data_IF_309824297644
#
_entry.id   IF_309824297644
#
_cell.length_a   1.000
_cell.length_b   1.000
_cell.length_c   1.000
_cell.angle_alpha   90.00
_cell.angle_beta   90.00
_cell.angle_gamma   90.00
#
_symmetry.space_group_name_H-M   'P 1'
#
loop_
_entity.id
_entity.type
_entity.pdbx_description
1 polymer ?
#
# COMPACT_ATOMS: atom_id res chain seq x y z
N UNK A 1 -15.62 12.56 -58.68
CA UNK A 1 -16.57 11.65 -58.03
C UNK A 1 -15.45 10.67 -57.43
N UNK A 2 -14.44 10.85 -56.74
CA UNK A 2 -13.14 9.77 -56.51
C UNK A 2 -12.44 10.14 -55.11
N UNK A 3 -13.65 11.05 -54.57
CA UNK A 3 -13.49 11.08 -53.12
C UNK A 3 -14.46 10.40 -51.83
N UNK A 4 -15.05 9.62 -52.04
CA UNK A 4 -16.07 8.96 -51.43
C UNK A 4 -16.14 7.49 -51.04
N UNK A 5 -15.07 7.23 -51.68
CA UNK A 5 -14.85 5.60 -51.16
C UNK A 5 -13.27 5.26 -49.89
N UNK A 6 -12.94 6.65 -49.61
CA UNK A 6 -11.80 6.59 -48.93
C UNK A 6 -12.18 6.93 -47.21
N UNK A 7 -13.29 7.47 -47.47
CA UNK A 7 -14.23 7.27 -45.72
C UNK A 7 -14.76 5.95 -45.34
N UNK A 8 -15.36 5.23 -46.46
CA UNK A 8 -16.42 3.72 -46.18
C UNK A 8 -14.97 3.04 -45.66
N UNK A 9 -14.30 3.05 -46.11
CA UNK A 9 -13.21 1.50 -45.81
C UNK A 9 -12.76 2.15 -45.21
N UNK A 10 -12.24 3.00 -44.20
CA UNK A 10 -11.95 3.26 -43.22
C UNK A 10 -13.00 3.14 -41.83
N UNK A 11 -14.33 3.07 -42.11
CA UNK A 11 -15.16 2.73 -41.08
C UNK A 11 -15.21 1.63 -41.58
N UNK A 12 -15.29 0.84 -42.67
CA UNK A 12 -15.41 -0.95 -42.18
C UNK A 12 -14.09 -1.15 -41.63
N UNK A 13 -13.03 -0.95 -41.78
CA UNK A 13 -11.87 -1.32 -41.56
C UNK A 13 -11.98 -1.23 -39.63
N UNK A 14 -12.22 -0.11 -39.27
CA UNK A 14 -12.43 -0.11 -37.33
C UNK A 14 -13.72 -1.29 -36.87
N UNK A 15 -15.02 -1.47 -37.59
CA UNK A 15 -15.83 -2.39 -36.91
C UNK A 15 -15.04 -3.88 -37.48
N UNK A 16 -14.18 -4.28 -37.83
CA UNK A 16 -13.56 -5.34 -38.35
C UNK A 16 -12.67 -5.46 -37.24
N UNK A 17 -11.79 -4.21 -36.75
CA UNK A 17 -11.04 -4.26 -35.46
C UNK A 17 -11.53 -4.26 -34.32
N UNK A 18 -12.49 -3.89 -34.09
CA UNK A 18 -13.58 -4.68 -32.48
C UNK A 18 -14.17 -5.82 -32.85
N UNK A 19 -14.02 -6.77 -33.27
CA UNK A 19 -14.89 -8.24 -33.36
C UNK A 19 -13.48 -9.00 -32.67
N UNK A 20 -12.44 -8.66 -32.97
CA UNK A 20 -11.29 -9.59 -32.56
C UNK A 20 -11.00 -9.57 -30.90
N UNK A 21 -11.80 -8.35 -30.04
CA UNK A 21 -11.07 -8.49 -28.82
C UNK A 21 -12.11 -8.97 -27.64
N UNK A 22 -12.53 -9.74 -27.54
CA UNK A 22 -13.79 -10.54 -27.12
C UNK A 22 -14.35 -11.99 -27.31
N UNK A 23 -13.65 -12.72 -26.97
CA UNK A 23 -14.60 -14.19 -26.07
C UNK A 23 -13.60 -15.00 -25.91
N UNK A 24 -12.57 -15.38 -25.24
CA UNK A 24 -11.75 -16.23 -24.42
C UNK A 24 -13.15 -16.99 -23.67
N UNK A 25 -13.57 -18.06 -24.29
CA UNK A 25 -14.51 -19.36 -23.63
C UNK A 25 -13.59 -19.39 -22.54
N UNK A 26 -13.61 -19.28 -21.57
CA UNK A 26 -12.88 -20.48 -20.40
C UNK A 26 -13.93 -21.91 -20.32
N UNK A 27 -13.17 -22.71 -20.25
CA UNK A 27 -14.56 -24.23 -20.48
C UNK A 27 -15.70 -24.19 -19.50
N UNK A 28 -16.82 -24.45 -19.99
CA UNK A 28 -17.60 -25.03 -18.91
C UNK A 28 -17.08 -26.32 -18.79
N UNK A 29 -16.66 -26.29 -17.39
CA UNK A 29 -16.86 -27.86 -16.46
C UNK A 29 -18.06 -27.77 -15.99
N UNK A 30 -18.67 -29.28 -16.56
CA UNK A 30 -20.24 -29.45 -15.85
C UNK A 30 -19.13 -29.91 -14.23
N UNK A 31 -19.87 -29.38 -13.27
CA UNK A 31 -19.94 -29.83 -11.88
C UNK A 31 -21.40 -29.83 -11.46
N UNK A 32 -21.74 -31.06 -11.25
CA UNK A 32 -22.87 -31.32 -10.56
C UNK A 32 -23.24 -30.16 -9.24
N UNK A 33 -24.45 -29.09 -9.45
CA UNK A 33 -24.83 -28.44 -8.67
C UNK A 33 -25.95 -29.48 -7.96
N UNK A 34 -24.58 -30.24 -6.76
CA UNK A 34 -25.30 -30.62 -5.56
C UNK A 34 -25.42 -29.61 -4.33
N UNK A 35 -26.91 -29.45 -4.35
CA UNK A 35 -27.21 -28.30 -3.24
C UNK A 35 -26.89 -28.86 -1.86
N UNK A 36 -25.67 -28.82 -0.92
CA UNK A 36 -25.20 -28.80 -0.19
C UNK A 36 -24.72 -27.71 0.94
N UNK A 37 -26.31 -27.05 1.81
CA UNK A 37 -25.91 -26.52 2.56
C UNK A 37 -25.07 -26.96 3.98
N UNK A 38 -24.76 -27.78 3.64
CA UNK A 38 -23.90 -28.64 4.87
C UNK A 38 -22.88 -28.95 4.49
N UNK A 39 -22.42 -28.92 2.98
CA UNK A 39 -20.88 -29.10 3.07
C UNK A 39 -19.49 -28.04 3.24
N UNK A 40 -20.44 -26.46 3.02
CA UNK A 40 -19.66 -25.44 2.58
C UNK A 40 -19.08 -25.14 4.32
N UNK A 41 -19.73 -25.79 5.62
CA UNK A 41 -19.16 -25.73 6.36
C UNK A 41 -18.11 -25.94 6.88
N UNK A 42 -17.42 -26.93 6.47
CA UNK A 42 -16.31 -27.25 6.57
C UNK A 42 -14.91 -26.91 5.91
N UNK A 43 -15.05 -25.90 4.89
CA UNK A 43 -14.10 -25.14 3.96
C UNK A 43 -13.92 -23.86 4.76
N UNK A 44 -14.50 -23.33 6.13
CA UNK A 44 -13.87 -21.99 6.41
C UNK A 44 -13.96 -22.00 8.00
N UNK A 45 -13.00 -21.82 8.71
CA UNK A 45 -12.85 -22.39 9.85
C UNK A 45 -13.72 -20.86 10.69
N UNK A 46 -14.02 -19.66 10.02
CA UNK A 46 -14.46 -18.61 10.06
C UNK A 46 -15.11 -18.01 8.82
N UNK A 47 -16.81 -17.59 9.58
CA UNK A 47 -17.07 -16.68 8.08
C UNK A 47 -17.82 -15.62 8.77
N UNK A 48 -17.01 -14.36 8.56
CA UNK A 48 -17.28 -13.02 8.77
C UNK A 48 -18.98 -12.68 8.09
N UNK A 49 -19.90 -11.86 8.60
CA UNK A 49 -20.59 -11.07 7.81
C UNK A 49 -20.27 -10.07 7.35
N UNK A 50 -19.18 -9.56 7.53
CA UNK A 50 -18.98 -8.45 7.10
C UNK A 50 -17.31 -9.02 5.78
N UNK A 51 -16.82 -8.26 4.97
CA UNK A 51 -15.70 -8.57 4.35
C UNK A 51 -14.51 -7.93 5.63
N UNK A 52 -13.85 -9.02 5.50
CA UNK A 52 -12.15 -8.72 6.31
C UNK A 52 -11.58 -7.73 5.82
N UNK A 53 -11.80 -6.66 4.76
CA UNK A 53 -10.89 -5.74 4.40
C UNK A 53 -12.03 -4.50 4.27
N UNK A 54 -12.99 -4.44 5.32
CA UNK A 54 -14.54 -3.97 4.68
C UNK A 54 -13.62 -2.23 5.85
N UNK A 55 -12.83 -2.23 6.48
CA UNK A 55 -12.62 -1.00 7.63
C UNK A 55 -11.42 -0.31 6.53
N UNK A 56 -10.59 -1.69 5.80
CA UNK A 56 -9.24 -0.74 5.80
C UNK A 56 -8.97 0.68 5.20
N UNK A 57 -10.25 1.43 4.10
CA UNK A 57 -10.28 2.38 3.49
C UNK A 57 -10.42 3.65 4.44
N UNK A 58 -11.08 2.99 5.62
CA UNK A 58 -11.78 4.04 6.81
C UNK A 58 -10.65 3.85 7.80
N UNK A 59 -9.66 3.22 7.46
CA UNK A 59 -7.98 3.82 8.92
C UNK A 59 -7.81 4.72 8.93
N UNK A 60 -7.53 5.23 10.30
CA UNK A 60 -7.02 6.59 10.10
C UNK A 60 -5.37 6.50 10.33
N UNK A 61 -5.04 7.92 9.56
CA UNK A 61 -3.63 7.63 9.45
C UNK A 61 -2.76 7.53 10.27
N UNK A 62 -1.48 6.74 10.34
CA UNK A 62 -0.62 6.89 11.67
C UNK A 62 -0.13 8.28 11.94
N UNK A 63 0.06 8.60 12.83
CA UNK A 63 0.59 10.20 13.12
C UNK A 63 1.85 9.77 13.39
N UNK A 64 2.55 10.87 13.31
CA UNK A 64 3.64 10.70 13.08
C UNK A 64 4.91 11.97 14.23
N UNK A 65 5.20 11.01 15.14
CA UNK A 65 5.68 11.63 16.73
C UNK A 65 6.85 12.48 16.48
N UNK A 66 6.65 13.33 17.82
CA UNK A 66 7.54 14.90 17.79
C UNK A 66 8.80 13.68 17.91
N UNK A 67 9.38 14.58 17.28
CA UNK A 67 11.20 14.90 17.40
C UNK A 67 11.16 14.45 18.70
N UNK A 68 11.56 15.76 19.57
CA UNK A 68 11.76 15.49 20.86
C UNK A 68 11.35 14.39 21.67
N UNK A 69 10.07 13.71 21.55
CA UNK A 69 9.70 12.47 22.69
C UNK A 69 10.39 11.21 21.72
N UNK A 70 10.64 11.15 20.77
CA UNK A 70 11.13 10.35 20.07
C UNK A 70 12.63 10.19 20.70
N UNK A 71 13.53 10.87 20.44
CA UNK A 71 14.78 11.31 21.06
C UNK A 71 14.57 11.07 22.57
N UNK A 72 13.64 11.34 23.03
CA UNK A 72 13.79 11.19 24.97
C UNK A 72 13.46 9.27 24.67
N UNK A 73 12.28 9.31 24.33
CA UNK A 73 12.22 7.42 24.17
C UNK A 73 13.26 6.82 23.50
N UNK A 74 14.06 6.92 22.55
CA UNK A 74 15.42 6.41 22.52
C UNK A 74 16.46 6.44 23.32
N UNK A 75 16.60 7.63 24.01
CA UNK A 75 17.74 7.71 25.48
C UNK A 75 17.10 6.48 26.71
N UNK A 76 15.70 7.04 26.99
CA UNK A 76 15.52 5.87 27.39
C UNK A 76 15.07 3.80 27.44
N UNK A 77 15.02 3.71 26.04
CA UNK A 77 15.34 2.56 25.82
C UNK A 77 17.17 2.18 26.32
N UNK A 78 17.63 3.15 25.54
CA UNK A 78 19.17 2.62 25.76
C UNK A 78 20.04 2.94 27.09
N UNK A 79 19.47 3.33 27.67
CA UNK A 79 19.83 3.08 29.45
C UNK A 79 19.53 2.00 29.79
N UNK A 80 18.82 1.12 29.53
CA UNK A 80 18.56 -0.62 29.90
C UNK A 80 19.78 -0.93 29.45
N UNK A 81 20.36 -0.52 28.19
CA UNK A 81 21.37 -1.39 27.57
C UNK A 81 22.91 -1.58 27.61
N UNK A 82 23.40 0.26 28.37
CA UNK A 82 24.66 0.37 27.88
C UNK A 82 24.96 1.18 29.32
N UNK A 83 26.82 0.60 29.01
CA UNK A 83 27.06 1.52 30.53
C UNK A 83 26.65 2.95 30.42
N UNK A 84 27.29 3.50 31.67
CA UNK A 84 27.17 5.07 31.98
C UNK A 84 27.75 5.81 30.90
N UNK A 85 29.18 5.32 30.85
CA UNK A 85 30.25 5.90 29.67
C UNK A 85 29.10 6.15 28.00
N UNK A 86 29.31 4.91 27.91
CA UNK A 86 28.42 4.86 26.37
C UNK A 86 27.26 5.42 26.33
N UNK A 87 26.53 5.79 27.46
CA UNK A 87 25.31 6.53 27.37
C UNK A 87 25.41 7.70 27.11
N UNK A 88 26.25 8.08 27.89
CA UNK A 88 26.95 9.47 27.82
C UNK A 88 27.49 9.97 26.45
N UNK A 89 27.93 9.18 25.78
CA UNK A 89 28.27 9.75 24.57
C UNK A 89 27.31 9.53 23.54
N UNK A 90 26.45 8.70 23.57
CA UNK A 90 24.86 8.42 22.94
C UNK A 90 24.10 9.79 23.32
N UNK A 91 23.56 9.88 24.46
CA UNK A 91 23.17 11.31 24.54
C UNK A 91 23.59 12.45 23.68
N UNK A 92 24.85 12.70 23.71
CA UNK A 92 25.24 13.45 23.03
C UNK A 92 25.48 13.85 21.79
N UNK A 93 25.29 12.55 21.16
CA UNK A 93 25.06 12.46 19.58
C UNK A 93 23.70 12.51 19.51
N UNK A 94 22.26 12.27 20.33
CA UNK A 94 21.31 12.13 20.10
C UNK A 94 20.70 13.48 20.14
N UNK A 95 21.93 14.54 21.43
CA UNK A 95 21.47 16.05 21.48
C UNK A 95 21.72 16.92 20.13
N UNK A 96 23.00 16.58 19.06
CA UNK A 96 23.39 17.10 18.66
C UNK A 96 22.70 16.55 16.88
N UNK A 97 22.07 15.40 17.14
CA UNK A 97 20.85 15.06 15.46
C UNK A 97 19.78 16.23 15.65
N UNK A 98 19.04 16.20 17.03
CA UNK A 98 17.83 16.83 17.69
C UNK A 98 18.30 18.29 17.35
N UNK A 99 19.35 19.10 17.14
CA UNK A 99 19.09 20.30 16.90
C UNK A 99 19.96 20.59 15.69
N UNK A 100 20.36 19.34 15.21
CA UNK A 100 21.29 19.79 13.72
C UNK A 100 20.48 19.36 12.33
N UNK A 101 20.52 17.85 12.24
CA UNK A 101 19.75 17.60 11.13
C UNK A 101 18.62 16.61 10.79
N UNK A 102 18.73 16.18 12.31
CA UNK A 102 17.27 15.42 12.75
C UNK A 102 16.18 16.32 12.71
N UNK A 103 15.65 17.97 12.64
CA UNK A 103 14.84 18.53 12.52
C UNK A 103 14.36 18.67 10.57
N UNK A 104 15.70 19.16 9.84
CA UNK A 104 15.27 18.81 8.33
C UNK A 104 14.69 17.48 8.04
N UNK A 105 15.31 16.54 8.48
CA UNK A 105 14.93 14.74 8.43
C UNK A 105 13.45 14.67 8.72
N UNK A 106 13.67 15.33 9.98
CA UNK A 106 11.92 15.19 10.50
C UNK A 106 10.86 16.00 9.71
N UNK A 107 11.59 17.50 9.03
CA UNK A 107 10.36 18.28 8.17
C UNK A 107 10.48 17.31 7.00
N UNK A 108 11.10 16.64 6.19
CA UNK A 108 11.09 15.88 5.09
C UNK A 108 10.14 14.56 5.27
N UNK A 109 10.25 13.55 6.62
CA UNK A 109 9.43 12.90 6.74
C UNK A 109 8.33 13.63 6.63
N UNK A 110 7.60 14.19 7.47
CA UNK A 110 6.50 14.92 7.30
C UNK A 110 5.96 15.41 6.18
N UNK A 111 6.77 15.67 5.02
CA UNK A 111 6.60 16.35 3.46
C UNK A 111 6.33 14.70 2.60
N UNK A 112 7.10 13.94 3.04
CA UNK A 112 6.53 12.52 2.39
C UNK A 112 5.38 11.63 3.24
N UNK A 113 5.01 11.93 4.26
CA UNK A 113 3.72 11.26 4.77
C UNK A 113 2.60 11.68 4.10
N UNK A 114 2.89 13.56 3.65
CA UNK A 114 1.85 13.85 2.76
C UNK A 114 1.55 13.54 1.82
N UNK A 115 2.79 13.73 1.12
CA UNK A 115 2.34 12.88 -0.35
C UNK A 115 1.95 11.34 -0.16
N UNK A 116 2.17 10.40 0.72
CA UNK A 116 2.06 9.04 0.25
C UNK A 116 0.63 8.67 0.52
N UNK A 117 0.14 9.09 1.44
CA UNK A 117 -1.12 8.75 1.94
C UNK A 117 -0.88 7.10 2.90
N UNK A 118 -1.45 7.11 3.63
CA UNK A 118 -0.92 5.86 4.55
C UNK A 118 -1.25 4.83 4.44
N UNK A 119 -2.55 4.42 3.10
CA UNK A 119 -2.62 3.39 2.61
C UNK A 119 -1.65 2.76 1.79
N UNK A 120 -0.42 3.19 0.92
CA UNK A 120 0.71 2.81 0.64
C UNK A 120 2.30 3.31 0.55
N UNK A 121 2.41 3.00 1.75
CA UNK A 121 4.03 2.58 1.93
C UNK A 121 4.74 1.67 1.02
N UNK A 122 5.02 1.70 -0.03
CA UNK A 122 5.51 0.69 -1.34
C UNK A 122 6.80 0.93 -0.82
N UNK A 123 7.11 -0.23 0.01
CA UNK A 123 8.74 -0.44 0.59
C UNK A 123 9.70 -0.95 -0.73
N UNK A 124 9.12 -1.13 -1.96
CA UNK A 124 9.75 -1.71 -3.17
C UNK A 124 10.19 -0.19 -3.84
N UNK A 125 9.93 1.53 -3.67
CA UNK A 125 10.28 1.95 -3.75
C UNK A 125 11.41 2.50 -3.08
N UNK A 126 11.94 2.32 -2.08
CA UNK A 126 13.12 2.72 -1.19
C UNK A 126 14.68 2.35 -1.62
N UNK A 127 14.31 1.13 -2.49
CA UNK A 127 15.33 0.27 -2.95
C UNK A 127 16.45 0.64 -4.22
N UNK A 128 15.79 1.46 -4.68
CA UNK A 128 15.91 2.15 -6.26
C UNK A 128 16.39 3.86 -5.93
#
# INVERSE_FOLDING_TARGET
MLLTHSKIIKVQLKQILKTVKGSVVRGLHTTSIYTSSVQDDYRYIHRSKIPTMHFQKSLLRLPIPDLDKTCTRYLRSQKALLSDEEYSATKRAVDQFKEGSGMDLHAQLKQKDKITGSGSIRWERMLE
#
